data_IF_969001847992
#
_entry.id   IF_969001847992
#
_cell.length_a   1.000
_cell.length_b   1.000
_cell.length_c   1.000
_cell.angle_alpha   90.00
_cell.angle_beta   90.00
_cell.angle_gamma   90.00
#
_symmetry.space_group_name_H-M   'P 1'
#
loop_
_entity.id
_entity.type
_entity.pdbx_description
1 polymer ?
#
# COMPACT_ATOMS: atom_id res chain seq x y z
N UNK A 1 -20.08 8.65 -21.53
CA UNK A 1 -19.70 7.44 -21.43
C UNK A 1 -19.93 6.73 -20.23
N UNK A 2 -20.96 5.36 -21.50
CA UNK A 2 -21.35 4.39 -20.34
C UNK A 2 -20.58 3.29 -20.05
N UNK A 3 -20.85 2.47 -19.12
CA UNK A 3 -20.15 1.22 -18.91
C UNK A 3 -20.79 0.17 -19.53
N UNK A 4 -20.34 -0.40 -20.57
CA UNK A 4 -20.23 -1.61 -21.75
C UNK A 4 -20.63 -2.97 -20.07
N UNK A 5 -21.90 -3.48 -20.70
CA UNK A 5 -22.91 -4.45 -19.67
C UNK A 5 -21.19 -5.60 -19.72
N UNK A 6 -21.26 -6.56 -18.51
CA UNK A 6 -19.88 -7.37 -18.06
C UNK A 6 -20.86 -8.89 -18.65
N UNK A 7 -22.09 -8.76 -18.53
CA UNK A 7 -22.80 -10.02 -18.73
C UNK A 7 -23.57 -9.83 -20.34
N UNK A 8 -24.05 -9.54 -21.19
CA UNK A 8 -24.08 -9.44 -22.39
C UNK A 8 -23.24 -8.93 -23.10
N UNK A 9 -22.86 -7.93 -22.80
CA UNK A 9 -21.60 -7.09 -23.69
C UNK A 9 -22.30 -6.09 -24.56
N UNK A 10 -23.54 -5.80 -24.18
CA UNK A 10 -24.17 -4.70 -24.07
C UNK A 10 -23.13 -2.74 -24.63
N UNK A 11 -23.12 -2.44 -25.39
CA UNK A 11 -22.58 -1.20 -25.02
C UNK A 11 -23.17 0.09 -24.07
N UNK A 12 -24.00 0.12 -23.66
CA UNK A 12 -24.60 0.98 -23.06
C UNK A 12 -25.35 0.32 -21.56
N UNK A 13 -25.04 0.90 -20.19
CA UNK A 13 -25.81 0.84 -19.30
C UNK A 13 -26.48 1.88 -18.55
N UNK A 14 -27.36 1.46 -17.64
CA UNK A 14 -28.04 2.82 -16.54
C UNK A 14 -27.57 2.72 -15.22
N UNK A 15 -27.11 3.93 -14.68
CA UNK A 15 -27.33 3.93 -13.42
C UNK A 15 -28.76 4.25 -12.52
N UNK A 16 -29.05 3.74 -11.97
CA UNK A 16 -30.15 3.53 -10.95
C UNK A 16 -30.05 3.52 -9.43
N UNK A 17 -28.57 3.58 -8.63
CA UNK A 17 -28.49 4.06 -7.43
C UNK A 17 -27.07 4.59 -7.26
N UNK A 18 -26.83 5.57 -6.97
CA UNK A 18 -25.27 5.72 -6.41
C UNK A 18 -25.26 6.19 -4.86
N UNK A 19 -24.19 5.71 -4.06
CA UNK A 19 -24.16 6.02 -2.47
C UNK A 19 -22.30 6.52 -2.60
N UNK A 20 -22.14 7.12 -1.61
CA UNK A 20 -20.55 7.28 -1.02
C UNK A 20 -20.16 6.44 0.08
N UNK A 21 -19.11 5.82 -0.02
CA UNK A 21 -19.04 4.60 0.64
C UNK A 21 -17.81 4.97 1.00
N UNK A 22 -17.03 4.21 2.24
CA UNK A 22 -15.38 3.92 3.19
C UNK A 22 -15.27 5.51 3.02
N UNK A 23 -16.33 6.61 3.61
CA UNK A 23 -15.97 8.00 3.89
C UNK A 23 -16.16 8.63 3.26
N UNK A 24 -16.51 8.59 2.07
CA UNK A 24 -16.46 9.31 1.07
C UNK A 24 -15.47 9.38 -0.19
N UNK A 25 -14.23 8.11 0.20
CA UNK A 25 -13.45 7.95 -0.56
C UNK A 25 -13.93 7.62 -1.97
N UNK A 26 -14.97 6.61 -1.91
CA UNK A 26 -15.61 5.68 -3.23
C UNK A 26 -16.96 6.21 -3.18
N UNK A 27 -17.08 5.81 -4.91
CA UNK A 27 -18.32 6.18 -5.05
C UNK A 27 -19.23 4.57 -5.42
N UNK A 28 -20.41 3.93 -4.79
CA UNK A 28 -20.56 2.82 -5.46
C UNK A 28 -21.92 2.95 -5.95
N UNK A 29 -22.16 2.35 -7.52
CA UNK A 29 -22.90 2.65 -8.36
C UNK A 29 -23.92 1.36 -8.48
N UNK A 30 -25.30 1.28 -8.84
CA UNK A 30 -26.31 0.19 -9.11
C UNK A 30 -26.63 0.66 -10.31
N UNK A 31 -25.67 -0.70 -11.73
CA UNK A 31 -26.30 -0.06 -12.61
C UNK A 31 -27.38 -1.56 -13.33
N UNK A 32 -27.82 -1.11 -14.26
CA UNK A 32 -29.37 -2.26 -15.05
C UNK A 32 -28.53 -1.79 -16.51
N UNK A 33 -28.34 -2.95 -17.02
CA UNK A 33 -28.32 -2.75 -18.77
C UNK A 33 -29.60 -3.00 -19.49
N UNK A 34 -30.47 -2.45 -20.34
CA UNK A 34 -31.68 -2.06 -20.88
C UNK A 34 -31.87 -2.95 -21.90
N UNK A 35 -30.43 -4.21 -21.99
CA UNK A 35 -30.87 -5.04 -23.03
C UNK A 35 -30.88 -6.50 -22.32
N UNK A 36 -30.51 -6.90 -21.44
CA UNK A 36 -30.56 -7.92 -20.60
C UNK A 36 -31.08 -8.11 -19.36
N UNK A 37 -31.49 -6.49 -18.60
CA UNK A 37 -31.70 -6.35 -17.77
C UNK A 37 -30.97 -6.81 -16.57
N UNK A 38 -30.09 -7.19 -16.37
CA UNK A 38 -28.90 -7.62 -15.63
C UNK A 38 -28.79 -6.41 -14.80
N UNK A 39 -28.73 -6.55 -13.50
CA UNK A 39 -28.17 -5.92 -12.75
C UNK A 39 -26.65 -5.83 -12.20
N UNK A 40 -26.12 -4.80 -11.87
CA UNK A 40 -24.59 -5.23 -11.51
C UNK A 40 -23.85 -3.16 -10.77
N UNK A 41 -23.09 -3.97 -9.59
CA UNK A 41 -22.62 -3.20 -8.98
C UNK A 41 -20.86 -2.69 -10.16
N UNK A 42 -21.04 -1.15 -10.18
CA UNK A 42 -19.40 -1.04 -10.36
C UNK A 42 -19.00 0.54 -9.01
N UNK A 43 -17.86 0.23 -8.86
CA UNK A 43 -17.19 1.34 -7.78
C UNK A 43 -16.33 2.33 -9.06
N UNK A 44 -16.57 3.80 -8.21
CA UNK A 44 -15.35 4.93 -8.95
C UNK A 44 -14.74 5.38 -7.43
N UNK A 45 -13.67 5.43 -8.12
CA UNK A 45 -12.74 5.26 -6.68
C UNK A 45 -11.71 6.22 -7.50
N UNK A 46 -10.77 7.45 -6.86
CA UNK A 46 -9.26 8.12 -7.53
C UNK A 46 -8.17 6.80 -7.73
N UNK A 47 -7.86 7.15 -8.78
CA UNK A 47 -6.44 6.56 -8.89
C UNK A 47 -5.46 7.63 -8.69
N UNK A 48 -4.89 6.54 -7.39
CA UNK A 48 -4.04 7.65 -6.54
C UNK A 48 -2.64 6.77 -6.98
N UNK A 49 -1.55 7.12 -7.69
CA UNK A 49 -0.69 7.24 -8.61
C UNK A 49 0.66 7.14 -7.44
N UNK A 50 1.36 6.16 -7.57
CA UNK A 50 2.40 5.97 -6.70
C UNK A 50 3.58 6.33 -7.28
N UNK A 51 4.70 7.03 -6.33
CA UNK A 51 5.51 7.62 -7.08
C UNK A 51 6.91 6.38 -7.87
N UNK A 52 7.47 6.60 -8.44
CA UNK A 52 8.32 5.61 -9.21
C UNK A 52 9.77 5.75 -8.08
N UNK A 53 9.95 4.51 -7.95
CA UNK A 53 11.03 3.96 -7.27
C UNK A 53 12.37 3.73 -7.88
N UNK A 54 13.65 5.09 -7.16
CA UNK A 54 14.82 4.66 -8.17
C UNK A 54 16.12 4.14 -7.45
N UNK A 55 16.37 2.88 -7.41
CA UNK A 55 17.42 2.06 -7.28
C UNK A 55 18.54 3.11 -6.94
N UNK A 56 19.40 2.57 -5.58
CA UNK A 56 20.87 3.42 -5.90
C UNK A 56 21.82 2.43 -5.95
N UNK A 57 21.53 1.22 -6.87
CA UNK A 57 22.42 0.57 -7.34
C UNK A 57 23.34 0.66 -8.57
N UNK A 58 21.85 1.24 -9.62
CA UNK A 58 22.25 1.18 -10.80
C UNK A 58 20.99 2.15 -11.43
N UNK A 59 20.55 3.56 -10.64
CA UNK A 59 20.14 4.51 -11.03
C UNK A 59 18.60 4.26 -11.89
N UNK A 60 18.36 3.23 -11.72
CA UNK A 60 17.20 2.65 -12.51
C UNK A 60 15.75 3.49 -11.74
N UNK A 61 14.92 3.36 -12.30
CA UNK A 61 13.40 3.74 -11.90
C UNK A 61 12.33 2.76 -12.59
N UNK A 62 11.85 2.29 -11.19
CA UNK A 62 11.13 1.03 -11.02
C UNK A 62 9.47 2.09 -10.63
N UNK A 63 8.67 0.88 -11.29
CA UNK A 63 7.48 1.68 -10.74
C UNK A 63 7.18 1.05 -9.32
N UNK A 64 6.32 1.65 -8.06
CA UNK A 64 6.38 1.23 -6.64
C UNK A 64 5.86 -0.26 -6.60
N UNK A 65 5.79 -0.93 -6.33
CA UNK A 65 5.38 -2.32 -6.29
C UNK A 65 4.68 -2.64 -5.16
N UNK A 66 3.77 -2.52 -4.77
CA UNK A 66 3.05 -3.01 -3.72
C UNK A 66 3.18 -4.55 -2.83
N UNK A 67 3.14 -5.14 -4.18
CA UNK A 67 3.66 -6.83 -3.52
C UNK A 67 5.17 -6.94 -2.94
N UNK A 68 5.92 -6.46 -2.81
CA UNK A 68 7.43 -6.37 -2.68
C UNK A 68 7.21 -5.80 -1.09
N UNK A 69 6.38 -5.21 -0.72
CA UNK A 69 6.52 -4.53 0.08
C UNK A 69 5.07 -5.54 1.18
N UNK A 70 4.50 -5.60 0.43
CA UNK A 70 3.39 -6.71 1.16
C UNK A 70 4.25 -7.98 1.91
N UNK A 71 4.96 -8.19 0.74
CA UNK A 71 5.76 -9.40 1.31
C UNK A 71 6.71 -9.17 2.42
N UNK A 72 7.86 -8.33 2.23
CA UNK A 72 8.69 -7.45 2.89
C UNK A 72 7.98 -8.01 4.63
N UNK A 73 6.70 -6.94 4.60
CA UNK A 73 5.74 -7.15 6.03
C UNK A 73 5.71 -8.02 6.65
N UNK A 74 5.37 -9.15 5.51
CA UNK A 74 4.70 -10.45 6.36
C UNK A 74 5.90 -11.08 7.00
N UNK A 75 7.30 -11.15 5.82
CA UNK A 75 8.42 -11.55 6.81
C UNK A 75 9.14 -11.19 8.27
N UNK A 76 8.64 -9.99 8.16
CA UNK A 76 9.03 -8.97 9.28
C UNK A 76 8.03 -9.50 10.59
N UNK A 77 6.71 -8.98 10.00
CA UNK A 77 5.77 -9.97 11.28
C UNK A 77 5.63 -11.04 11.07
N UNK A 78 6.40 -12.27 10.98
CA UNK A 78 6.38 -13.72 11.08
C UNK A 78 6.13 -13.75 12.17
N UNK A 79 4.94 -14.89 12.87
CA UNK A 79 4.79 -14.91 14.05
C UNK A 79 4.63 -13.93 15.30
N UNK A 80 4.28 -12.59 14.66
CA UNK A 80 4.17 -11.96 15.73
C UNK A 80 2.60 -11.72 15.63
N UNK A 81 2.38 -11.24 16.97
CA UNK A 81 0.66 -10.57 17.38
C UNK A 81 0.10 -9.63 17.13
N UNK A 82 0.44 -9.67 15.40
CA UNK A 82 -0.35 -8.49 14.41
C UNK A 82 -1.01 -9.09 13.21
N UNK A 83 -2.24 -8.87 13.40
CA UNK A 83 -3.64 -8.93 12.49
C UNK A 83 -3.78 -8.88 11.12
N UNK A 84 -4.28 -9.43 10.19
CA UNK A 84 -4.53 -8.83 8.98
C UNK A 84 -4.82 -7.60 8.72
N UNK A 85 -5.71 -7.31 9.49
CA UNK A 85 -6.65 -5.61 9.67
C UNK A 85 -5.70 -4.72 9.69
N UNK A 86 -4.45 -5.07 10.40
CA UNK A 86 -3.85 -4.22 11.20
C UNK A 86 -2.57 -3.36 10.00
N UNK A 87 -1.99 -5.38 9.62
CA UNK A 87 -1.11 -5.23 8.69
C UNK A 87 -1.71 -4.14 7.12
N UNK A 88 -2.86 -4.44 6.85
CA UNK A 88 -3.40 -3.91 5.85
C UNK A 88 -3.38 -2.05 6.34
N UNK A 89 -3.74 -1.69 7.22
CA UNK A 89 -3.37 -0.69 7.83
C UNK A 89 -2.54 0.06 7.69
N UNK A 90 -1.22 -0.52 8.30
CA UNK A 90 0.14 -0.35 8.23
C UNK A 90 0.79 0.13 6.66
N UNK A 91 0.24 -0.82 5.54
CA UNK A 91 0.41 -0.90 3.86
C UNK A 91 -0.44 0.40 3.50
N UNK A 92 -1.45 0.94 3.98
CA UNK A 92 -2.25 2.20 3.50
C UNK A 92 -1.51 3.41 3.90
N UNK A 93 -0.83 3.16 5.47
CA UNK A 93 -0.30 4.45 5.96
C UNK A 93 1.02 4.39 5.24
N UNK A 94 1.78 3.29 5.02
CA UNK A 94 3.17 3.27 4.22
C UNK A 94 3.01 4.28 2.90
N UNK A 95 2.09 3.80 1.99
CA UNK A 95 1.68 4.75 0.94
C UNK A 95 1.17 5.84 1.33
N UNK A 96 0.62 6.57 1.72
CA UNK A 96 0.00 7.46 2.01
C UNK A 96 1.57 8.41 2.70
N UNK A 97 2.42 7.89 3.82
CA UNK A 97 3.55 8.12 3.78
C UNK A 97 4.54 8.45 2.26
N UNK A 98 4.44 7.92 1.40
CA UNK A 98 5.07 7.70 -0.20
C UNK A 98 4.75 8.83 -0.90
N UNK A 99 3.45 9.03 -0.90
CA UNK A 99 2.69 9.72 -1.80
C UNK A 99 3.10 11.16 -1.44
N UNK A 100 2.61 12.08 0.33
CA UNK A 100 2.76 12.82 0.95
C UNK A 100 3.55 13.55 0.53
N UNK A 101 4.93 12.73 -0.17
CA UNK A 101 6.22 13.95 -0.75
C UNK A 101 5.77 14.75 -1.90
N UNK A 102 4.92 14.71 -2.55
CA UNK A 102 4.61 14.93 -3.98
C UNK A 102 5.19 14.96 -4.82
N UNK A 103 6.19 13.87 -4.58
CA UNK A 103 7.49 13.68 -5.65
C UNK A 103 6.71 13.06 -6.53
N UNK A 104 7.64 12.56 -8.11
CA UNK A 104 7.18 11.96 -9.09
C UNK A 104 7.56 11.01 -8.67
N UNK A 105 9.36 10.84 -8.39
CA UNK A 105 9.86 9.81 -7.93
C UNK A 105 10.38 9.96 -6.87
N UNK A 106 11.03 8.75 -6.07
CA UNK A 106 11.92 8.99 -4.93
C UNK A 106 12.68 7.91 -4.49
N UNK A 107 14.09 7.83 -3.80
CA UNK A 107 14.97 7.35 -3.28
C UNK A 107 14.21 5.68 -3.29
N UNK A 108 14.77 4.70 -3.16
CA UNK A 108 13.88 3.47 -2.29
C UNK A 108 14.52 3.74 -1.02
N UNK A 109 15.60 4.17 -0.55
CA UNK A 109 15.74 4.61 0.72
C UNK A 109 14.59 5.41 1.24
N UNK A 110 13.96 6.62 0.92
CA UNK A 110 12.76 6.68 1.61
C UNK A 110 11.67 6.29 1.77
N UNK A 111 11.48 5.01 0.75
CA UNK A 111 10.17 3.96 1.12
C UNK A 111 10.75 3.10 2.12
N UNK A 112 11.95 2.50 2.28
CA UNK A 112 12.76 1.75 3.21
C UNK A 112 12.82 2.87 4.72
N UNK A 113 13.02 3.88 4.90
CA UNK A 113 12.82 4.55 6.22
C UNK A 113 11.05 4.50 6.41
N UNK A 114 10.56 5.12 5.64
CA UNK A 114 8.79 5.32 5.95
C UNK A 114 8.35 3.47 5.86
N UNK A 115 8.59 2.33 5.84
CA UNK A 115 8.52 1.51 6.15
C UNK A 115 9.15 1.23 7.48
N UNK A 116 9.97 1.21 8.19
CA UNK A 116 10.60 1.37 9.41
C UNK A 116 10.44 2.26 10.60
N UNK A 117 9.41 3.71 9.60
CA UNK A 117 9.04 4.52 11.03
C UNK A 117 7.67 3.61 11.29
N UNK A 118 6.56 3.30 10.36
CA UNK A 118 5.89 2.55 10.89
C UNK A 118 5.73 1.61 11.43
N UNK A 119 6.71 0.78 10.89
CA UNK A 119 6.74 -0.57 11.52
C UNK A 119 7.35 -0.39 13.29
N UNK A 120 8.07 0.61 13.24
CA UNK A 120 8.36 1.04 15.00
C UNK A 120 7.35 0.62 15.67
N UNK A 121 6.30 1.82 15.19
CA UNK A 121 5.03 1.78 15.62
C UNK A 121 4.45 0.92 16.49
N UNK A 122 4.08 -0.43 15.15
CA UNK A 122 2.99 -1.34 15.43
C UNK A 122 3.87 -2.78 16.34
N UNK A 123 5.29 -3.02 16.07
CA UNK A 123 6.04 -4.18 16.67
C UNK A 123 7.63 -3.67 16.63
N UNK A 124 8.30 -3.36 17.52
CA UNK A 124 9.44 -3.31 17.56
C UNK A 124 10.59 -4.49 17.38
N UNK A 125 10.04 -6.13 17.44
CA UNK A 125 10.75 -7.12 16.79
C UNK A 125 10.51 -6.67 15.19
N UNK A 126 9.53 -6.53 14.90
CA UNK A 126 9.54 -6.53 13.20
C UNK A 126 10.35 -5.46 12.58
N UNK A 127 10.39 -4.24 13.21
CA UNK A 127 10.90 -3.53 13.15
C UNK A 127 13.10 -3.64 12.87
N UNK A 128 13.20 -4.76 14.12
CA UNK A 128 14.59 -4.63 13.65
C UNK A 128 14.81 -5.85 12.96
N UNK A 129 14.14 -6.84 12.48
CA UNK A 129 14.24 -8.22 11.51
C UNK A 129 13.99 -6.93 10.33
N UNK A 130 13.22 -6.08 10.13
CA UNK A 130 13.36 -5.44 8.79
C UNK A 130 14.21 -4.56 8.18
N UNK A 131 15.16 -4.18 9.46
CA UNK A 131 15.88 -3.04 9.49
C UNK A 131 17.42 -3.74 9.60
N UNK A 132 17.64 -5.01 9.61
CA UNK A 132 18.61 -6.08 9.52
C UNK A 132 18.94 -6.09 8.41
N UNK A 133 18.16 -6.54 7.33
CA UNK A 133 17.60 -6.51 6.16
C UNK A 133 18.11 -5.31 5.36
N UNK A 134 17.15 -4.73 5.85
CA UNK A 134 17.76 -3.17 4.77
C UNK A 134 18.82 -2.28 4.73
N UNK A 135 19.13 -2.45 5.78
CA UNK A 135 20.43 -1.51 6.69
C UNK A 135 21.77 -2.33 6.54
N UNK A 136 21.47 -3.91 6.21
CA UNK A 136 22.64 -4.69 6.41
C UNK A 136 23.97 -4.12 7.58
N UNK A 137 23.53 -4.89 8.14
CA UNK A 137 24.69 -4.49 9.47
C UNK A 137 25.46 -5.34 9.48
N UNK A 138 26.44 -4.25 9.36
CA UNK A 138 28.15 -5.31 9.23
C UNK A 138 29.00 -6.14 10.15
N UNK A 139 28.32 -5.47 11.15
CA UNK A 139 28.37 -6.23 12.70
C UNK A 139 27.90 -5.93 14.08
N UNK A 140 27.80 -6.74 14.72
CA UNK A 140 26.94 -6.40 15.89
C UNK A 140 26.57 -5.44 16.89
N UNK A 141 27.82 -4.46 16.63
CA UNK A 141 27.99 -3.03 17.06
C UNK A 141 26.70 -2.54 16.51
N UNK A 142 26.87 -2.11 15.32
CA UNK A 142 25.41 -1.59 14.62
C UNK A 142 24.44 -2.29 14.79
N UNK A 143 23.68 -3.06 15.06
CA UNK A 143 22.49 -4.09 15.39
C UNK A 143 22.32 -3.79 17.07
N UNK A 144 23.25 -3.78 18.02
CA UNK A 144 23.69 -3.04 19.29
C UNK A 144 22.88 -1.80 19.44
N UNK A 145 23.61 -0.49 18.98
CA UNK A 145 23.32 0.67 18.61
C UNK A 145 21.44 0.88 18.49
N UNK A 146 21.21 0.56 17.05
CA UNK A 146 19.89 0.39 16.83
C UNK A 146 18.63 -0.07 18.09
N UNK A 147 19.20 -1.71 18.51
CA UNK A 147 18.37 -2.03 19.44
C UNK A 147 18.52 -0.89 20.79
N UNK A 148 19.53 -0.12 21.16
CA UNK A 148 19.48 0.77 22.53
C UNK A 148 18.50 2.43 22.21
N UNK A 149 18.90 2.42 20.56
CA UNK A 149 17.56 3.39 20.23
C UNK A 149 16.11 3.05 20.09
N UNK A 150 15.69 2.20 20.34
CA UNK A 150 14.55 1.69 20.97
C UNK A 150 14.42 1.62 22.11
N UNK A 151 15.03 1.14 22.80
CA UNK A 151 14.98 1.30 24.39
C UNK A 151 15.31 2.60 25.42
N UNK A 152 15.77 3.14 24.73
CA UNK A 152 16.00 4.87 24.85
C UNK A 152 14.57 5.86 24.85
N UNK A 153 13.77 5.30 23.79
CA UNK A 153 12.58 6.12 23.93
C UNK A 153 11.32 5.15 24.81
#
# INVERSE_FOLDING_TARGET
>A
MCIRDSYCGFSDTKVIDSRLIAEGQQTRRRRECPACKERFTTFETAELLMPRVIKQKNNTREPFNEQKLREGLYRALEKRPVGEEEIETLIEDIKKDIRSSGEREIPSRLVGEAVMQNLRKIDEVAFIRFASVYRRFEDITEFSEEVEKLTSD
#
